data_IF_908996433317
#
_entry.id   IF_908996433317
#
_cell.length_a   1.000
_cell.length_b   1.000
_cell.length_c   1.000
_cell.angle_alpha   90.00
_cell.angle_beta   90.00
_cell.angle_gamma   90.00
#
_symmetry.space_group_name_H-M   'P 1'
#
loop_
_entity.id
_entity.type
_entity.pdbx_description
1 polymer ?
#
# COMPACT_ATOMS: atom_id res chain seq x y z
N UNK A 1 -16.12 49.07 59.65
CA UNK A 1 -16.17 47.35 60.05
C UNK A 1 -17.72 46.71 59.84
N UNK A 2 -17.91 45.59 58.80
CA UNK A 2 -16.66 44.86 58.21
C UNK A 2 -16.93 44.08 57.07
N UNK A 3 -15.95 43.51 56.38
CA UNK A 3 -16.52 43.60 54.50
C UNK A 3 -17.55 42.06 54.28
N UNK A 4 -17.49 42.24 53.01
CA UNK A 4 -18.19 41.78 51.81
C UNK A 4 -17.23 40.42 52.12
N UNK A 5 -18.04 39.52 51.99
CA UNK A 5 -17.44 37.46 51.61
C UNK A 5 -17.99 36.98 50.09
N UNK A 6 -17.64 37.03 48.93
CA UNK A 6 -17.84 36.32 48.01
C UNK A 6 -18.21 35.04 48.04
N UNK A 7 -19.39 34.47 47.74
CA UNK A 7 -19.06 32.83 47.70
C UNK A 7 -19.65 32.76 45.99
N UNK A 8 -18.49 32.28 45.66
CA UNK A 8 -18.96 31.11 43.89
C UNK A 8 -19.66 30.24 43.74
N UNK A 9 -20.39 30.59 42.62
CA UNK A 9 -20.87 28.79 42.29
C UNK A 9 -20.40 28.17 41.60
N UNK A 10 -20.72 26.86 42.14
CA UNK A 10 -19.74 25.74 41.97
C UNK A 10 -20.56 24.97 41.04
N UNK A 11 -20.75 25.14 39.58
CA UNK A 11 -21.81 24.48 38.96
C UNK A 11 -21.03 22.73 39.12
N UNK A 12 -21.35 21.77 39.01
CA UNK A 12 -20.92 20.46 39.26
C UNK A 12 -21.59 20.28 37.62
N UNK A 13 -21.00 20.21 36.44
CA UNK A 13 -21.19 19.40 35.11
C UNK A 13 -20.79 18.09 35.03
N UNK A 14 -21.91 17.05 35.05
CA UNK A 14 -21.91 15.96 34.89
C UNK A 14 -21.64 15.31 33.56
N UNK A 15 -19.86 14.88 33.43
CA UNK A 15 -19.25 14.71 32.40
C UNK A 15 -19.76 13.09 32.09
N UNK A 16 -20.75 12.69 31.60
CA UNK A 16 -21.25 11.78 30.95
C UNK A 16 -19.55 11.10 30.52
N UNK A 17 -18.83 10.33 31.02
CA UNK A 17 -17.92 9.44 29.92
C UNK A 17 -18.23 8.45 29.28
N UNK A 18 -19.09 8.49 28.67
CA UNK A 18 -19.64 7.57 27.51
C UNK A 18 -18.25 7.26 26.64
N UNK A 19 -17.23 5.79 27.31
CA UNK A 19 -15.92 5.14 26.93
C UNK A 19 -17.33 4.65 26.08
N UNK A 20 -17.03 4.59 25.05
CA UNK A 20 -17.42 3.71 23.65
C UNK A 20 -16.40 2.83 23.36
N UNK A 21 -16.27 2.22 23.99
CA UNK A 21 -14.97 0.93 23.80
C UNK A 21 -15.66 0.33 22.75
N UNK A 22 -15.08 0.80 21.21
CA UNK A 22 -15.13 0.58 20.32
C UNK A 22 -15.35 -1.30 20.15
N UNK A 23 -16.48 -2.27 20.23
CA UNK A 23 -16.24 -3.68 20.26
C UNK A 23 -15.14 -4.11 19.23
N UNK A 24 -14.50 -5.12 19.21
CA UNK A 24 -13.77 -5.60 18.55
C UNK A 24 -14.50 -6.45 17.24
N UNK A 25 -14.22 -5.76 16.35
CA UNK A 25 -14.82 -6.21 14.94
C UNK A 25 -14.99 -7.81 15.03
N UNK A 26 -15.63 -8.44 14.78
CA UNK A 26 -15.54 -10.12 14.90
C UNK A 26 -15.31 -10.48 13.34
N UNK A 27 -13.65 -10.85 13.99
CA UNK A 27 -12.95 -11.45 12.08
C UNK A 27 -13.85 -12.11 11.96
N UNK A 28 -14.74 -12.29 10.90
CA UNK A 28 -15.16 -13.63 10.22
C UNK A 28 -13.87 -14.59 9.42
N UNK A 29 -13.72 -15.66 10.35
CA UNK A 29 -12.49 -16.25 9.84
C UNK A 29 -13.22 -17.08 8.91
N UNK A 30 -13.17 -16.25 7.57
CA UNK A 30 -12.96 -17.05 6.06
C UNK A 30 -12.46 -18.09 6.26
N UNK A 31 -12.32 -19.27 5.83
CA UNK A 31 -11.73 -20.26 5.19
C UNK A 31 -10.07 -19.91 4.40
N UNK A 32 -9.42 -20.34 5.06
CA UNK A 32 -8.24 -20.09 4.29
C UNK A 32 -8.19 -19.97 2.46
N UNK A 33 -8.01 -18.96 2.28
CA UNK A 33 -7.91 -19.11 0.51
C UNK A 33 -6.51 -19.61 -0.04
N UNK A 34 -6.25 -20.93 -0.38
CA UNK A 34 -5.18 -21.21 -0.91
C UNK A 34 -4.38 -21.70 -2.11
N UNK A 35 -5.17 -20.58 -3.13
CA UNK A 35 -5.61 -20.32 -4.80
C UNK A 35 -5.53 -18.33 -4.09
N UNK A 36 -4.60 -18.28 -3.93
CA UNK A 36 -4.83 -16.45 -4.09
C UNK A 36 -4.68 -15.98 -5.61
N UNK A 37 -5.41 -14.91 -6.02
CA UNK A 37 -5.67 -14.24 -7.76
C UNK A 37 -4.84 -12.75 -6.90
N UNK A 38 -3.50 -12.18 -7.70
CA UNK A 38 -3.17 -11.20 -7.23
C UNK A 38 -3.30 -10.21 -8.33
N UNK A 39 -3.94 -9.19 -8.42
CA UNK A 39 -4.32 -7.47 -9.65
C UNK A 39 -2.49 -7.21 -9.44
N UNK A 40 -2.34 -7.05 -10.77
CA UNK A 40 -1.15 -5.98 -10.98
C UNK A 40 -2.03 -5.14 -12.53
N UNK A 41 -2.08 -3.75 -11.85
CA UNK A 41 -1.98 -2.73 -12.96
C UNK A 41 -1.19 -2.37 -13.88
N UNK A 42 -1.63 -2.84 -15.12
CA UNK A 42 -0.93 -2.47 -16.13
C UNK A 42 -0.48 -1.01 -16.70
N UNK A 43 0.82 -1.11 -17.21
CA UNK A 43 1.63 0.29 -17.77
C UNK A 43 1.24 0.35 -18.98
N UNK A 44 1.39 1.89 -18.91
CA UNK A 44 1.37 2.50 -20.49
C UNK A 44 2.76 2.23 -21.49
N UNK A 45 2.92 1.87 -22.60
CA UNK A 45 4.00 2.07 -23.24
C UNK A 45 4.20 3.36 -23.84
N UNK A 46 5.68 3.52 -23.30
CA UNK A 46 6.01 4.49 -24.21
C UNK A 46 7.14 4.77 -25.07
N UNK A 47 7.80 3.25 -24.74
CA UNK A 47 8.92 3.21 -26.18
C UNK A 47 8.38 2.81 -27.34
N UNK A 48 9.41 2.93 -28.25
CA UNK A 48 8.64 3.24 -29.58
C UNK A 48 9.00 1.68 -30.24
N UNK A 49 10.18 0.99 -29.45
CA UNK A 49 10.49 -0.65 -29.38
C UNK A 49 8.98 -1.46 -29.44
N UNK A 50 8.33 -0.77 -28.62
CA UNK A 50 7.10 -1.90 -27.32
C UNK A 50 6.02 -1.24 -28.68
N UNK A 51 6.01 -0.26 -28.69
CA UNK A 51 4.21 0.63 -29.21
C UNK A 51 3.94 -0.75 -30.48
N UNK A 52 4.51 -1.61 -31.16
CA UNK A 52 4.06 -2.45 -31.67
C UNK A 52 3.60 -3.72 -31.39
N UNK A 53 3.80 -3.87 -29.80
CA UNK A 53 3.12 -4.81 -29.54
C UNK A 53 2.27 -5.12 -28.25
N UNK A 54 1.62 -3.49 -28.39
CA UNK A 54 0.64 -2.73 -27.91
C UNK A 54 0.76 -1.50 -27.07
N UNK A 55 -0.40 -1.23 -26.41
CA UNK A 55 -0.27 -0.50 -25.73
C UNK A 55 -0.23 0.00 -23.94
N UNK A 56 0.04 -1.08 -23.61
CA UNK A 56 0.11 -1.60 -22.20
C UNK A 56 1.11 -2.80 -22.08
N UNK A 57 1.60 -2.80 -20.92
CA UNK A 57 2.64 -3.88 -20.83
C UNK A 57 2.52 -4.12 -18.61
N UNK A 58 3.31 -5.27 -18.77
CA UNK A 58 3.77 -5.52 -17.33
C UNK A 58 4.89 -6.19 -17.27
N UNK A 59 5.85 -6.04 -16.81
CA UNK A 59 7.25 -6.68 -16.68
C UNK A 59 7.15 -8.10 -16.09
N UNK A 60 7.69 -9.40 -16.60
CA UNK A 60 7.34 -10.50 -16.38
C UNK A 60 8.00 -10.94 -15.09
N UNK A 61 8.86 -10.29 -14.57
CA UNK A 61 9.36 -10.34 -12.94
C UNK A 61 8.79 -9.98 -12.24
N UNK A 62 7.43 -8.99 -12.40
CA UNK A 62 6.08 -8.88 -11.44
C UNK A 62 5.57 -10.16 -11.39
N UNK A 63 4.92 -10.48 -12.40
CA UNK A 63 4.14 -11.93 -12.30
C UNK A 63 4.84 -12.93 -11.91
N UNK A 64 6.41 -13.00 -12.49
CA UNK A 64 7.15 -14.21 -11.67
C UNK A 64 7.35 -13.86 -10.37
N UNK A 65 7.99 -12.80 -9.68
CA UNK A 65 7.75 -12.82 -8.14
C UNK A 65 6.69 -13.09 -7.44
N UNK A 66 5.25 -12.82 -7.89
CA UNK A 66 3.96 -13.37 -7.53
C UNK A 66 3.51 -15.03 -7.98
N UNK A 67 3.77 -15.38 -9.01
CA UNK A 67 3.95 -16.97 -9.16
C UNK A 67 4.59 -17.88 -8.28
N UNK A 68 5.78 -17.27 -7.63
CA UNK A 68 6.94 -17.91 -7.01
C UNK A 68 6.37 -17.83 -5.83
N UNK A 69 5.64 -16.90 -5.39
CA UNK A 69 5.11 -17.01 -3.97
C UNK A 69 3.32 -17.53 -3.79
N UNK A 70 3.31 -18.77 -5.48
CA UNK A 70 2.01 -19.59 -4.94
C UNK A 70 0.82 -18.85 -5.19
N UNK A 71 0.77 -17.70 -5.91
CA UNK A 71 -0.64 -16.73 -6.47
C UNK A 71 -0.44 -16.98 -7.87
N UNK A 72 -1.82 -16.87 -8.32
CA UNK A 72 -2.15 -16.26 -10.03
C UNK A 72 -1.96 -14.70 -10.21
N UNK A 73 -1.91 -14.23 -11.21
CA UNK A 73 -1.47 -12.86 -11.82
C UNK A 73 -3.25 -12.80 -12.22
N UNK A 74 -3.57 -11.46 -11.78
CA UNK A 74 -4.54 -10.80 -12.76
C UNK A 74 -4.38 -9.55 -13.68
N UNK A 75 -3.74 -9.46 -14.74
CA UNK A 75 -3.52 -8.09 -15.64
C UNK A 75 -4.74 -7.25 -15.46
N UNK A 76 -4.73 -6.38 -15.04
CA UNK A 76 -5.69 -5.07 -14.82
C UNK A 76 -5.37 -3.58 -15.53
N UNK A 77 -6.22 -3.73 -17.03
CA UNK A 77 -5.77 -2.73 -17.74
C UNK A 77 -6.31 -1.32 -17.18
N UNK A 78 -6.16 -0.17 -17.48
CA UNK A 78 -6.68 1.21 -17.30
C UNK A 78 -7.57 1.76 -17.64
N UNK A 79 -8.45 1.18 -18.69
CA UNK A 79 -9.10 1.95 -19.93
C UNK A 79 -10.75 0.95 -19.37
N UNK A 80 -10.79 0.53 -18.20
CA UNK A 80 -11.76 0.03 -17.75
C UNK A 80 -12.85 0.75 -17.10
N UNK A 81 -14.00 0.94 -16.39
CA UNK A 81 -15.24 1.91 -15.77
C UNK A 81 -14.77 1.27 -14.37
N UNK A 82 -15.49 2.32 -13.52
CA UNK A 82 -15.15 2.15 -12.30
C UNK A 82 -16.30 0.96 -11.71
N UNK A 83 -17.34 0.43 -12.23
CA UNK A 83 -18.08 -0.34 -11.93
C UNK A 83 -17.49 -2.00 -12.32
N UNK A 84 -16.28 -1.66 -13.53
CA UNK A 84 -15.99 -3.05 -13.65
C UNK A 84 -14.80 -2.94 -13.08
N UNK A 85 -13.79 -2.01 -12.20
CA UNK A 85 -12.88 -2.15 -11.22
C UNK A 85 -13.76 -2.65 -9.78
N UNK A 86 -14.47 -2.36 -9.77
CA UNK A 86 -15.60 -2.78 -8.49
C UNK A 86 -15.71 -4.13 -8.61
N UNK A 87 -15.88 -4.94 -9.67
CA UNK A 87 -16.10 -6.08 -10.13
C UNK A 87 -15.16 -7.07 -9.76
N UNK A 88 -13.98 -6.45 -10.75
CA UNK A 88 -12.24 -7.32 -10.52
C UNK A 88 -11.60 -7.09 -8.94
N UNK A 89 -11.83 -6.07 -8.12
CA UNK A 89 -11.92 -5.85 -6.67
C UNK A 89 -12.02 -7.22 -5.85
N UNK A 90 -13.32 -7.37 -6.01
CA UNK A 90 -14.59 -8.89 -5.36
C UNK A 90 -14.08 -9.75 -5.88
N UNK A 91 -13.10 -10.15 -7.00
CA UNK A 91 -12.90 -11.31 -7.59
C UNK A 91 -11.11 -11.88 -7.34
N UNK A 92 -10.18 -10.67 -6.86
CA UNK A 92 -9.01 -10.58 -6.29
C UNK A 92 -9.12 -10.74 -5.36
N UNK A 93 -7.67 -11.00 -4.61
CA UNK A 93 -7.07 -11.48 -3.29
C UNK A 93 -6.13 -9.81 -2.99
N UNK A 94 -6.13 -9.41 -3.27
CA UNK A 94 -4.65 -8.62 -3.30
C UNK A 94 -4.32 -7.54 -4.57
N UNK A 95 -3.33 -6.45 -4.15
CA UNK A 95 -3.39 -5.68 -5.73
C UNK A 95 -1.51 -5.43 -5.71
N UNK A 96 -0.80 -5.60 -6.48
CA UNK A 96 0.23 -5.21 -6.64
C UNK A 96 0.59 -3.74 -7.43
N UNK A 97 1.22 -2.96 -7.11
CA UNK A 97 1.50 -1.78 -7.93
C UNK A 97 3.03 -2.00 -7.78
N UNK A 98 3.01 -2.03 -9.68
CA UNK A 98 4.63 -2.21 -9.68
C UNK A 98 5.04 -1.05 -9.93
N UNK A 99 6.61 -0.66 -10.32
CA UNK A 99 7.29 0.26 -10.65
C UNK A 99 7.18 0.70 -12.24
N UNK A 100 7.87 1.95 -12.26
CA UNK A 100 7.34 2.62 -13.61
C UNK A 100 7.85 4.21 -13.54
N UNK A 101 7.40 4.98 -14.72
CA UNK A 101 7.47 6.53 -14.49
C UNK A 101 6.57 7.22 -14.84
N UNK A 102 5.04 6.68 -14.45
CA UNK A 102 4.21 7.28 -14.58
C UNK A 102 3.61 8.44 -13.93
N UNK A 103 3.05 9.59 -14.08
CA UNK A 103 2.66 10.57 -13.26
C UNK A 103 1.81 10.55 -11.79
N UNK A 104 2.26 10.60 -10.99
CA UNK A 104 1.48 9.93 -9.71
C UNK A 104 0.38 10.14 -9.35
N UNK A 105 -0.05 11.42 -9.95
CA UNK A 105 -1.37 12.47 -10.12
C UNK A 105 -2.27 12.40 -10.79
N UNK A 106 -1.52 12.24 -11.88
CA UNK A 106 -2.52 12.55 -13.10
C UNK A 106 -2.45 11.26 -14.44
N UNK A 107 -1.72 10.42 -13.95
CA UNK A 107 -1.67 9.38 -15.03
C UNK A 107 -3.09 8.57 -14.61
N UNK A 108 -3.08 7.35 -15.75
CA UNK A 108 -4.37 6.33 -15.50
C UNK A 108 -4.29 5.67 -14.36
N UNK A 109 -2.64 5.50 -14.33
CA UNK A 109 -2.23 4.18 -13.49
C UNK A 109 -2.28 5.34 -12.31
N UNK A 110 -2.20 6.33 -11.59
CA UNK A 110 -2.62 6.95 -10.55
C UNK A 110 -4.17 7.02 -10.33
N UNK A 111 -5.26 6.95 -11.44
CA UNK A 111 -6.32 7.54 -11.08
C UNK A 111 -6.81 5.95 -10.93
N UNK A 112 -6.27 4.83 -11.45
CA UNK A 112 -6.88 3.48 -11.04
C UNK A 112 -6.65 3.22 -9.49
N UNK A 113 -5.35 2.88 -9.60
CA UNK A 113 -4.92 2.55 -8.13
C UNK A 113 -5.23 3.29 -7.17
N UNK A 114 -6.09 4.85 -7.21
CA UNK A 114 -6.62 5.39 -6.28
C UNK A 114 -8.03 4.96 -5.61
N UNK A 115 -8.66 4.31 -6.93
CA UNK A 115 -10.03 3.51 -7.11
C UNK A 115 -9.92 2.54 -6.25
N UNK A 116 -8.66 1.19 -6.23
CA UNK A 116 -8.22 0.30 -5.23
C UNK A 116 -8.09 0.65 -4.12
N UNK A 117 -7.31 1.56 -3.99
CA UNK A 117 -6.97 1.97 -2.93
C UNK A 117 -8.06 2.71 -1.70
N UNK A 118 -8.80 3.36 -2.40
CA UNK A 118 -10.01 3.25 -1.82
C UNK A 118 -11.11 2.17 -1.54
N UNK A 119 -10.99 1.05 -2.39
CA UNK A 119 -12.32 0.01 -2.04
C UNK A 119 -10.99 -0.75 -0.86
N UNK A 120 -10.07 -1.06 -1.47
CA UNK A 120 -9.35 -1.60 -0.26
C UNK A 120 -9.61 -1.27 1.14
N UNK A 121 -9.54 0.30 1.68
CA UNK A 121 -9.87 1.02 2.55
C UNK A 121 -10.66 0.48 3.16
N UNK A 122 -11.94 0.75 2.59
CA UNK A 122 -13.16 0.07 2.72
C UNK A 122 -13.60 -0.96 3.28
N UNK A 123 -13.09 -2.01 2.70
CA UNK A 123 -12.93 -3.70 2.62
C UNK A 123 -12.13 -3.76 4.13
N UNK A 124 -11.18 -3.12 4.33
CA UNK A 124 -9.89 -3.53 5.38
C UNK A 124 -10.97 -3.21 7.01
N UNK A 125 -11.54 -1.57 6.44
CA UNK A 125 -12.29 -1.18 7.91
C UNK A 125 -13.71 -2.12 8.10
N UNK A 126 -14.04 -2.47 6.98
CA UNK A 126 -15.50 -3.57 7.32
C UNK A 126 -14.53 -4.99 7.94
N UNK A 127 -13.69 -5.15 8.23
CA UNK A 127 -12.88 -6.37 8.30
C UNK A 127 -12.68 -7.34 7.21
N UNK A 128 -13.32 -7.24 6.08
CA UNK A 128 -12.59 -7.84 5.04
C UNK A 128 -11.04 -7.45 4.41
N UNK A 129 -10.42 -8.43 4.39
CA UNK A 129 -9.08 -8.45 4.69
C UNK A 129 -8.67 -7.77 2.82
N UNK A 130 -7.84 -6.91 2.74
CA UNK A 130 -7.55 -6.81 1.04
C UNK A 130 -5.85 -6.10 1.63
N UNK A 131 -4.42 -6.74 0.74
CA UNK A 131 -3.60 -6.48 1.12
C UNK A 131 -3.17 -5.24 0.00
N UNK A 132 -2.58 -4.11 -0.36
CA UNK A 132 -1.75 -3.55 -1.45
C UNK A 132 -0.04 -3.52 -1.11
N UNK A 133 0.44 -4.16 -2.35
CA UNK A 133 1.72 -3.77 -2.09
C UNK A 133 2.80 -2.86 -2.85
N UNK A 134 3.37 -2.19 -3.07
CA UNK A 134 4.02 -1.02 -3.79
C UNK A 134 5.40 -1.25 -3.96
N UNK A 135 5.95 -0.93 -5.04
CA UNK A 135 7.56 -1.48 -5.55
C UNK A 135 7.52 -0.33 -6.21
N UNK A 136 8.82 0.26 -5.72
CA UNK A 136 9.47 1.06 -6.18
C UNK A 136 8.37 2.73 -6.61
N UNK A 137 7.91 3.23 -7.98
CA UNK A 137 6.96 4.01 -8.20
C UNK A 137 5.75 3.63 -7.50
N UNK A 138 5.63 2.26 -7.59
CA UNK A 138 4.00 1.78 -6.78
C UNK A 138 4.28 2.55 -4.97
N UNK A 139 5.55 1.82 -4.80
CA UNK A 139 5.77 2.45 -3.20
C UNK A 139 5.63 4.21 -3.13
N UNK A 140 6.00 4.85 -3.92
CA UNK A 140 6.42 6.95 -4.49
C UNK A 140 4.69 6.59 -4.01
N UNK A 141 3.72 6.12 -4.96
CA UNK A 141 2.53 6.44 -4.91
C UNK A 141 1.51 5.91 -4.20
N UNK A 142 1.63 5.03 -3.25
CA UNK A 142 1.19 5.13 -1.93
C UNK A 142 1.40 6.13 -0.62
N UNK A 143 2.64 6.63 -0.87
CA UNK A 143 2.71 8.13 -0.26
C UNK A 143 2.15 9.21 -0.50
N UNK A 144 2.09 9.31 -1.83
CA UNK A 144 1.07 10.71 -2.16
C UNK A 144 -0.37 10.25 -1.58
N UNK A 145 -0.93 8.53 -1.62
CA UNK A 145 -1.88 8.76 -1.58
C UNK A 145 -2.63 8.79 -0.14
N UNK A 146 -1.57 8.21 0.41
CA UNK A 146 -2.07 8.59 2.16
C UNK A 146 -1.78 9.95 2.72
N UNK A 147 -0.81 10.56 1.99
CA UNK A 147 -0.41 11.81 2.53
C UNK A 147 -1.45 13.34 1.71
N UNK A 148 -2.51 12.41 0.57
CA UNK A 148 -3.00 13.56 -0.02
C UNK A 148 -2.21 14.62 -0.98
N UNK A 149 -0.90 14.26 -1.22
CA UNK A 149 0.01 15.84 -1.42
C UNK A 149 1.20 14.49 -2.43
N UNK A 150 1.84 15.03 -2.99
CA UNK A 150 3.79 14.67 -4.04
C UNK A 150 4.40 15.21 -2.33
N UNK A 151 5.32 14.34 -1.88
CA UNK A 151 6.25 15.17 -0.36
C UNK A 151 7.40 14.16 -1.35
N UNK A 152 7.71 13.52 -2.42
CA UNK A 152 8.87 12.99 -3.00
C UNK A 152 10.14 14.04 -2.87
N UNK A 153 11.18 13.72 -2.58
CA UNK A 153 12.33 14.60 -3.23
C UNK A 153 13.36 13.80 -4.26
N UNK A 154 13.89 14.37 -4.77
CA UNK A 154 15.00 13.72 -5.43
C UNK A 154 16.25 13.12 -4.86
N UNK A 155 16.62 12.21 -5.20
CA UNK A 155 18.04 10.89 -4.54
C UNK A 155 19.07 10.53 -5.24
N UNK A 156 19.90 10.02 -5.33
CA UNK A 156 21.11 9.14 -5.96
C UNK A 156 21.19 8.15 -5.71
N UNK A 157 19.81 7.41 -6.38
CA UNK A 157 19.44 6.30 -5.71
C UNK A 157 19.13 5.47 -7.37
N UNK A 158 19.75 5.87 -8.11
CA UNK A 158 19.23 5.08 -9.56
C UNK A 158 20.60 4.41 -9.79
N UNK A 159 20.75 2.73 -10.39
CA UNK A 159 21.27 1.95 -10.73
C UNK A 159 22.19 1.86 -9.47
N UNK A 160 22.05 1.00 -8.28
CA UNK A 160 22.54 1.35 -7.18
C UNK A 160 22.31 -0.18 -5.86
N UNK A 161 22.97 -1.02 -5.73
CA UNK A 161 23.01 -1.84 -4.68
C UNK A 161 23.28 -1.57 -3.64
N UNK A 162 22.22 -1.71 -2.62
CA UNK A 162 22.49 -1.28 -1.08
C UNK A 162 21.54 -1.99 0.08
N UNK A 163 22.58 -2.11 0.92
CA UNK A 163 21.78 -2.90 2.04
C UNK A 163 20.84 -2.17 2.80
N UNK A 164 19.92 -2.63 3.60
CA UNK A 164 18.81 -1.88 4.67
C UNK A 164 19.58 -1.68 5.91
N UNK A 165 19.02 -0.43 6.28
CA UNK A 165 18.79 0.14 7.42
C UNK A 165 17.56 -0.25 8.15
N UNK A 166 17.82 -1.65 9.08
CA UNK A 166 16.24 -1.43 9.30
C UNK A 166 15.84 -0.92 10.79
N UNK A 167 14.63 -0.44 10.82
CA UNK A 167 14.55 0.00 12.24
C UNK A 167 14.65 -0.67 13.07
N UNK A 168 14.36 -0.49 14.30
CA UNK A 168 13.86 -1.11 15.97
C UNK A 168 12.81 -1.91 15.91
N UNK A 169 11.38 -1.20 14.75
CA UNK A 169 10.38 -2.08 14.68
C UNK A 169 10.28 -3.21 13.45
N UNK A 170 11.58 -3.57 12.79
CA UNK A 170 11.59 -4.28 11.85
C UNK A 170 11.64 -5.72 12.23
N UNK A 171 12.06 -6.19 13.10
CA UNK A 171 11.83 -7.55 14.02
C UNK A 171 10.30 -7.97 14.63
N UNK A 172 9.62 -6.92 15.18
CA UNK A 172 8.23 -7.22 15.15
C UNK A 172 7.04 -6.77 13.81
N UNK A 173 7.99 -6.53 13.21
CA UNK A 173 6.85 -6.33 11.89
C UNK A 173 6.28 -7.21 11.34
N UNK A 174 4.93 -7.31 10.16
CA UNK A 174 4.13 -7.96 9.81
C UNK A 174 5.05 -8.64 8.60
N UNK A 175 6.18 -7.85 8.33
CA UNK A 175 6.77 -7.98 6.98
C UNK A 175 7.83 -9.34 6.68
N UNK A 176 8.52 -8.61 7.94
CA UNK A 176 9.94 -9.49 8.33
C UNK A 176 9.52 -10.54 9.40
N UNK A 177 8.94 -10.70 10.13
CA UNK A 177 8.61 -11.50 11.05
C UNK A 177 8.77 -13.22 10.98
N UNK A 178 8.76 -13.78 9.64
CA UNK A 178 9.16 -15.08 9.14
C UNK A 178 10.45 -15.20 8.50
N UNK A 179 11.23 -14.00 8.54
CA UNK A 179 12.60 -13.95 7.83
C UNK A 179 13.23 -14.51 8.52
N UNK A 180 14.18 -15.61 7.32
CA UNK A 180 15.85 -16.48 8.58
C UNK A 180 16.31 -14.91 8.97
N UNK A 181 16.90 -15.22 10.20
CA UNK A 181 17.87 -14.43 11.03
C UNK A 181 18.75 -14.37 10.03
N UNK A 182 19.60 -15.45 9.43
CA UNK A 182 20.60 -15.14 8.45
C UNK A 182 20.72 -14.12 7.40
N UNK A 183 19.42 -14.52 6.55
CA UNK A 183 18.77 -13.31 5.70
C UNK A 183 18.44 -12.13 6.10
N UNK A 184 18.25 -11.71 7.66
CA UNK A 184 17.98 -10.59 7.98
C UNK A 184 19.50 -9.81 8.18
N UNK A 185 20.16 -10.70 8.47
CA UNK A 185 21.68 -10.16 8.95
C UNK A 185 22.08 -9.79 7.24
N UNK A 186 21.96 -10.71 6.65
CA UNK A 186 23.03 -10.30 4.82
C UNK A 186 22.21 -9.12 4.44
N UNK A 187 20.77 -9.05 4.51
CA UNK A 187 20.24 -7.62 4.22
C UNK A 187 20.62 -6.46 4.62
N UNK A 188 20.84 -6.39 5.90
CA UNK A 188 21.48 -5.00 6.72
C UNK A 188 22.94 -5.26 6.24
N UNK A 189 23.54 -6.13 5.41
CA UNK A 189 25.02 -5.69 5.79
C UNK A 189 25.48 -5.90 4.11
N UNK A 190 25.00 -6.33 3.60
CA UNK A 190 25.15 -6.84 2.15
C UNK A 190 24.03 -5.58 1.25
N UNK A 191 25.22 -5.23 -0.01
CA UNK A 191 24.47 -4.85 -1.20
C UNK A 191 23.33 -5.48 -1.71
N UNK A 192 22.10 -6.02 -0.96
CA UNK A 192 20.98 -6.94 -1.87
C UNK A 192 19.52 -6.17 -2.36
N UNK A 193 19.37 -5.14 -2.41
CA UNK A 193 18.47 -4.09 -2.61
C UNK A 193 18.72 -3.46 -4.14
N UNK A 194 18.17 -3.47 -5.31
CA UNK A 194 18.25 -2.90 -6.37
C UNK A 194 17.36 -1.53 -6.01
N UNK A 195 17.99 -0.43 -6.30
CA UNK A 195 17.69 0.70 -6.59
C UNK A 195 17.25 1.36 -7.75
N UNK A 196 16.13 2.06 -8.74
CA UNK A 196 16.27 2.15 -9.59
C UNK A 196 15.18 3.11 -9.88
N UNK A 197 15.57 4.56 -8.90
CA UNK A 197 14.67 5.42 -8.81
C UNK A 197 15.22 6.66 -8.11
N UNK A 198 14.75 7.86 -9.16
CA UNK A 198 15.00 9.33 -9.00
C UNK A 198 14.22 10.19 -7.62
N UNK A 199 13.99 9.51 -7.07
CA UNK A 199 12.92 10.22 -5.78
C UNK A 199 12.57 9.42 -4.71
N UNK A 200 12.53 9.57 -3.57
CA UNK A 200 12.50 9.16 -2.11
C UNK A 200 11.96 9.95 -1.14
#
# INVERSE_FOLDING_TARGET
MSSMRFLSYLWRGFFCCCCIRAMPAKIQQEPLNDRPVIGILTQLVSDDVMRPFGRTYIPDSYVTYLESGGSRVMPIRLTLTTTEYENIFRKINGLLLIGGAADLETSDFARVAKIFYKLALEANDAGDFFPIWGTCMGMQLLTVLVAGQNLLTNTTAENVALPLNLTADAPTSRMFQNFPKRLLKALTEEPLTGNFHNYG
#
